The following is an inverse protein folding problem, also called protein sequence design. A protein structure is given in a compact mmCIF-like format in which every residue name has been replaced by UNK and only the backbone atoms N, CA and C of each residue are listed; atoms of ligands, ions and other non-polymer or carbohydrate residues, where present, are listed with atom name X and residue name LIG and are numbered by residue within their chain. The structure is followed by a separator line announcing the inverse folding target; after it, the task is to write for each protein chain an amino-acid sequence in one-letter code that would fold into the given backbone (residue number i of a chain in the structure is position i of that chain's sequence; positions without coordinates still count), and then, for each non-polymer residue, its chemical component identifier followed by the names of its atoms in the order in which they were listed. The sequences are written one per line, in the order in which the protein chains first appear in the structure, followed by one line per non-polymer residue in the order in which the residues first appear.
data_IF_073503305471
#
_entry.id   IF_073503305471
#
_cell.length_a   1.000
_cell.length_b   1.000
_cell.length_c   1.000
_cell.angle_alpha   90.00
_cell.angle_beta   90.00
_cell.angle_gamma   90.00
#
_symmetry.space_group_name_H-M   'P 1'
#
loop_
_entity.id
_entity.type
_entity.pdbx_description
1 polymer ?
#
# COMPACT_ATOMS: atom_id res chain seq x y z
N UNK A 1 5.74 16.39 38.46
CA UNK A 1 5.54 16.96 37.06
C UNK A 1 3.90 16.49 36.73
N UNK A 2 3.09 17.00 35.90
CA UNK A 2 1.93 16.49 35.77
C UNK A 2 1.67 15.64 34.97
N UNK A 3 1.06 14.38 34.83
CA UNK A 3 0.44 13.34 33.92
C UNK A 3 0.11 14.12 32.90
N UNK A 4 1.46 13.12 31.78
CA UNK A 4 1.46 14.10 30.26
C UNK A 4 1.38 12.80 29.31
N UNK A 5 0.76 13.12 27.96
CA UNK A 5 0.57 11.83 27.19
C UNK A 5 2.22 12.08 26.67
N UNK A 6 2.67 10.75 26.27
CA UNK A 6 3.92 10.41 25.47
C UNK A 6 3.63 10.67 24.08
N UNK A 7 4.73 11.39 23.14
CA UNK A 7 4.29 10.88 21.82
C UNK A 7 4.66 9.57 21.33
N UNK A 8 4.39 9.87 20.35
CA UNK A 8 3.98 8.02 19.28
C UNK A 8 2.56 7.47 20.15
N UNK A 9 2.70 6.40 20.55
CA UNK A 9 1.17 5.68 20.48
C UNK A 9 0.42 6.34 21.88
N UNK A 10 0.76 7.22 22.41
CA UNK A 10 0.20 8.05 23.24
C UNK A 10 -0.45 7.73 24.86
N UNK A 11 0.42 6.96 24.98
CA UNK A 11 0.75 6.36 26.49
C UNK A 11 0.95 7.14 27.39
N UNK A 12 0.31 7.39 28.56
CA UNK A 12 0.27 8.37 30.02
C UNK A 12 1.43 8.35 30.99
N UNK A 13 2.44 9.33 31.43
CA UNK A 13 3.54 9.06 31.96
C UNK A 13 3.67 10.27 33.22
N UNK A 14 4.39 9.79 33.78
CA UNK A 14 4.84 11.09 35.05
C UNK A 14 4.00 11.82 35.71
N UNK A 15 3.20 10.60 36.31
CA UNK A 15 1.82 10.54 37.37
C UNK A 15 2.57 11.09 39.13
N UNK A 16 1.88 12.44 39.02
CA UNK A 16 2.21 12.99 40.28
C UNK A 16 2.28 12.40 41.34
N UNK A 17 3.49 12.53 42.46
CA UNK A 17 3.94 12.03 43.55
C UNK A 17 2.01 12.25 44.40
N UNK A 18 2.19 10.54 44.64
CA UNK A 18 0.72 11.03 45.43
C UNK A 18 -1.10 10.75 44.96
N UNK A 19 -0.76 10.61 42.92
CA UNK A 19 -1.52 10.42 42.98
C UNK A 19 -2.48 9.55 43.04
N UNK A 20 -3.50 9.30 42.92
CA UNK A 20 -4.77 7.84 43.03
C UNK A 20 -5.02 7.76 41.54
N UNK A 21 -5.47 6.51 41.34
CA UNK A 21 -6.29 5.68 40.41
C UNK A 21 -4.84 5.65 39.34
N UNK A 22 -4.08 5.96 39.28
CA UNK A 22 -2.59 5.98 38.51
C UNK A 22 -2.82 4.29 37.80
N UNK A 23 -3.32 3.30 38.48
CA UNK A 23 -3.13 2.10 38.01
C UNK A 23 -4.24 2.33 37.34
N UNK A 24 -5.20 2.49 37.03
CA UNK A 24 -6.47 2.05 35.63
C UNK A 24 -5.88 2.49 34.66
N UNK A 25 -5.00 4.03 34.80
CA UNK A 25 -4.62 4.78 33.46
C UNK A 25 -3.40 3.94 33.16
N UNK A 26 -2.81 3.01 33.78
CA UNK A 26 -1.70 2.71 33.20
C UNK A 26 -1.83 1.26 33.12
N UNK A 27 -3.07 0.61 33.84
CA UNK A 27 -3.61 -0.62 32.95
C UNK A 27 -4.27 -0.29 30.85
N UNK A 28 -4.98 0.50 30.97
CA UNK A 28 -5.22 0.78 29.71
C UNK A 28 -4.30 1.21 29.11
N UNK A 29 -3.17 1.37 29.47
CA UNK A 29 -1.90 2.18 28.53
C UNK A 29 -1.23 0.73 28.31
N UNK A 30 -1.12 -0.05 29.66
CA UNK A 30 -0.60 -1.76 28.96
C UNK A 30 -1.07 -2.53 27.93
N UNK A 31 -2.50 -2.30 28.21
CA UNK A 31 -3.44 -3.13 27.08
C UNK A 31 -2.90 -2.22 25.60
N UNK A 32 -2.82 -0.74 25.79
CA UNK A 32 -2.52 -0.32 24.26
C UNK A 32 -1.39 -1.05 24.10
N UNK A 33 -0.58 -0.74 24.71
CA UNK A 33 0.98 -1.46 24.49
C UNK A 33 0.79 -2.86 24.03
N UNK A 34 0.16 -3.79 24.50
CA UNK A 34 0.26 -5.08 24.24
C UNK A 34 -0.81 -5.24 23.21
N UNK A 35 -1.63 -4.26 22.76
CA UNK A 35 -1.82 -4.94 21.23
C UNK A 35 -1.32 -3.88 20.40
N UNK A 36 -0.45 -3.21 20.22
CA UNK A 36 0.76 -2.45 19.59
C UNK A 36 2.04 -2.88 19.01
N UNK A 37 2.46 -3.27 20.25
CA UNK A 37 3.83 -4.25 20.10
C UNK A 37 3.45 -5.77 19.25
N UNK A 38 4.13 -5.73 18.06
CA UNK A 38 3.99 -6.39 17.65
C UNK A 38 2.23 -7.30 16.64
N UNK A 39 1.43 -6.06 16.32
CA UNK A 39 0.06 -6.35 16.07
C UNK A 39 -0.55 -7.09 15.07
N UNK A 40 -0.93 -8.15 15.77
CA UNK A 40 -1.88 -9.34 14.34
C UNK A 40 -3.26 -9.11 15.01
N UNK A 41 -3.95 -9.29 13.93
CA UNK A 41 -5.35 -9.07 13.32
C UNK A 41 -6.00 -10.17 12.82
N UNK A 42 -7.02 -11.02 12.88
CA UNK A 42 -7.73 -11.89 12.62
C UNK A 42 -7.61 -12.09 10.82
N UNK A 43 -8.44 -10.83 11.09
CA UNK A 43 -9.35 -10.32 9.49
C UNK A 43 -9.32 -8.82 9.57
N UNK A 44 -8.99 -8.30 8.75
CA UNK A 44 -9.60 -6.75 8.20
C UNK A 44 -11.22 -6.71 7.29
N UNK A 45 -11.02 -7.60 6.62
CA UNK A 45 -12.39 -7.77 5.70
C UNK A 45 -14.09 -8.76 6.55
N UNK A 46 -13.56 -8.90 7.46
CA UNK A 46 -14.86 -10.05 8.20
C UNK A 46 -15.38 -8.62 9.11
N UNK A 47 -16.72 -8.39 9.17
CA UNK A 47 -17.70 -7.69 10.13
C UNK A 47 -17.20 -8.38 11.45
N UNK A 48 -16.82 -7.06 12.62
CA UNK A 48 -16.93 -7.16 13.78
C UNK A 48 -17.87 -8.51 14.65
N UNK A 49 -17.63 -9.41 14.89
CA UNK A 49 -18.12 -10.47 15.63
C UNK A 49 -19.09 -9.94 16.69
N UNK A 50 -20.02 -10.28 17.03
CA UNK A 50 -20.83 -9.50 18.81
C UNK A 50 -19.77 -10.03 19.67
N UNK A 51 -19.01 -11.12 20.17
CA UNK A 51 -18.17 -11.44 20.80
C UNK A 51 -16.88 -11.99 20.35
N UNK A 52 -15.91 -11.88 21.43
CA UNK A 52 -14.46 -12.05 20.56
C UNK A 52 -14.03 -13.18 21.63
N UNK A 53 -12.60 -13.83 21.67
CA UNK A 53 -11.98 -14.30 22.65
C UNK A 53 -10.66 -13.14 23.26
N UNK A 54 -10.32 -13.53 24.43
CA UNK A 54 -9.60 -12.51 25.54
C UNK A 54 -7.74 -12.39 24.48
N UNK A 55 -8.05 -11.09 24.19
CA UNK A 55 -6.48 -10.73 23.35
C UNK A 55 -6.84 -10.89 21.89
N UNK A 56 -8.10 -11.32 21.53
CA UNK A 56 -8.47 -10.95 20.21
C UNK A 56 -8.32 -9.79 19.64
N UNK A 57 -7.97 -9.39 18.10
CA UNK A 57 -7.64 -8.31 17.47
C UNK A 57 -8.28 -8.52 16.14
N UNK A 58 -9.56 -7.64 15.58
CA UNK A 58 -10.13 -7.39 14.38
C UNK A 58 -9.61 -6.43 14.10
N UNK A 59 -9.58 -5.74 12.64
CA UNK A 59 -9.35 -4.54 11.84
C UNK A 59 -11.00 -4.66 11.86
N UNK A 60 -11.96 -3.71 12.29
CA UNK A 60 -13.02 -2.88 11.90
C UNK A 60 -12.96 -2.90 10.32
N UNK A 61 -14.11 -3.34 9.32
CA UNK A 61 -14.00 -2.72 8.01
C UNK A 61 -14.25 -1.16 7.89
N UNK A 62 -13.53 -0.99 6.94
CA UNK A 62 -14.17 0.59 6.44
C UNK A 62 -15.05 1.15 6.03
N UNK A 63 -16.32 0.02 5.90
CA UNK A 63 -17.90 0.02 5.81
C UNK A 63 -18.65 0.00 6.57
N UNK A 64 -17.77 -0.27 7.94
CA UNK A 64 -18.41 -0.66 8.84
C UNK A 64 -19.00 0.83 9.89
N UNK A 65 -18.92 1.53 9.32
CA UNK A 65 -19.65 3.48 10.22
C UNK A 65 -18.84 4.02 11.35
N UNK A 66 -19.79 3.11 12.56
CA UNK A 66 -18.81 3.64 13.27
C UNK A 66 -16.91 2.85 13.50
N UNK A 67 -16.05 3.23 14.52
CA UNK A 67 -14.97 3.48 14.75
C UNK A 67 -14.80 2.10 12.95
N UNK A 68 -15.11 2.93 11.96
CA UNK A 68 -13.97 2.01 10.79
C UNK A 68 -12.80 2.29 10.39
N UNK A 69 -12.22 1.18 10.46
CA UNK A 69 -10.55 1.18 10.12
C UNK A 69 -9.62 0.97 11.78
N UNK A 70 -10.10 1.15 12.91
CA UNK A 70 -9.97 0.88 14.24
C UNK A 70 -9.63 -0.58 14.18
N UNK A 71 -8.48 -1.03 15.17
CA UNK A 71 -8.25 -2.18 15.83
C UNK A 71 -9.29 -2.34 16.77
N UNK A 72 -9.89 -3.41 16.55
CA UNK A 72 -10.93 -3.76 17.74
C UNK A 72 -9.99 -5.04 18.54
N UNK A 73 -10.05 -4.49 20.14
CA UNK A 73 -9.25 -5.72 20.76
C UNK A 73 -10.70 -6.57 21.72
N UNK A 74 -10.52 -7.52 21.88
CA UNK A 74 -11.28 -8.06 22.77
C UNK A 74 -10.75 -8.36 24.13
N UNK A 75 -11.29 -7.38 25.15
CA UNK A 75 -11.06 -7.55 26.29
C UNK A 75 -11.92 -6.95 27.99
N UNK A 76 -11.84 -7.54 28.78
CA UNK A 76 -12.56 -6.96 29.91
C UNK A 76 -12.25 -5.32 29.83
N UNK A 77 -13.42 -4.45 30.14
CA UNK A 77 -13.60 -3.31 30.69
C UNK A 77 -14.26 -3.12 31.95
N UNK A 78 -13.92 -2.99 32.91
CA UNK A 78 -14.26 -3.18 34.42
C UNK A 78 -15.00 -4.18 34.55
N UNK A 79 -14.53 -5.15 34.32
CA UNK A 79 -14.65 -6.35 34.64
C UNK A 79 -15.83 -7.21 32.75
N UNK A 80 -16.25 -6.58 32.14
CA UNK A 80 -17.45 -6.92 31.70
C UNK A 80 -16.35 -7.11 30.23
N UNK A 81 -16.89 -8.10 29.47
CA UNK A 81 -16.10 -8.26 28.24
C UNK A 81 -16.64 -7.82 27.09
N UNK A 82 -15.77 -6.81 26.77
CA UNK A 82 -16.26 -5.89 25.45
C UNK A 82 -14.99 -5.56 24.35
N UNK A 83 -14.99 -5.11 23.46
CA UNK A 83 -14.30 -4.83 22.14
C UNK A 83 -13.74 -2.87 22.62
N UNK A 84 -12.33 -3.02 22.55
CA UNK A 84 -11.82 -1.81 22.81
C UNK A 84 -11.25 -1.54 21.68
N UNK A 85 -11.93 -0.04 21.25
CA UNK A 85 -10.99 0.36 19.79
C UNK A 85 -10.19 1.41 19.97
N UNK A 86 -8.73 1.11 19.25
CA UNK A 86 -7.88 1.71 18.59
C UNK A 86 -7.76 2.57 17.63
N UNK A 87 -8.16 3.68 17.60
CA UNK A 87 -7.72 4.62 15.81
C UNK A 87 -6.85 4.52 15.86
N UNK A 88 -6.25 3.80 14.54
CA UNK A 88 -5.23 3.62 13.71
C UNK A 88 -3.98 4.96 13.31
N UNK A 89 -3.06 5.03 13.82
CA UNK A 89 -2.29 6.19 13.03
C UNK A 89 -1.61 5.85 11.81
N UNK A 90 -1.04 7.16 11.30
CA UNK A 90 -0.40 6.91 10.00
C UNK A 90 1.06 6.21 10.23
N UNK A 91 1.47 5.36 9.19
CA UNK A 91 2.45 4.38 9.57
C UNK A 91 2.07 3.25 10.30
N UNK A 92 1.18 3.06 11.00
CA UNK A 92 0.87 1.77 11.55
C UNK A 92 0.85 0.38 11.04
N UNK A 93 1.10 -0.65 11.49
CA UNK A 93 1.77 -1.70 10.56
C UNK A 93 0.52 -3.01 11.26
N UNK A 94 -0.11 -3.83 10.38
CA UNK A 94 -0.06 -5.15 11.35
C UNK A 94 0.01 -6.05 10.55
N UNK A 95 -0.11 -6.89 11.05
CA UNK A 95 -0.03 -8.52 10.55
C UNK A 95 -1.36 -9.08 10.29
N UNK A 96 -2.17 -9.53 9.35
CA UNK A 96 -3.22 -10.11 8.85
C UNK A 96 -3.40 -11.42 8.97
N UNK A 97 -3.79 -12.51 9.63
CA UNK A 97 -3.57 -13.50 9.66
C UNK A 97 -4.48 -14.69 8.58
N UNK A 98 -5.74 -14.00 8.35
CA UNK A 98 -6.36 -14.62 7.14
C UNK A 98 -5.53 -14.39 5.91
N UNK A 99 -5.32 -13.48 5.55
CA UNK A 99 -4.54 -13.20 4.39
C UNK A 99 -3.24 -13.01 4.48
N UNK A 100 -2.53 -13.79 5.59
CA UNK A 100 -0.87 -14.26 5.43
C UNK A 100 -0.15 -12.76 4.96
N UNK A 101 -0.18 -11.52 5.45
CA UNK A 101 0.54 -10.53 4.84
C UNK A 101 0.34 -9.18 6.27
N UNK A 102 1.28 -7.97 5.70
CA UNK A 102 1.39 -7.19 6.40
C UNK A 102 0.39 -6.07 5.73
N UNK A 103 -0.35 -5.39 6.43
CA UNK A 103 -1.14 -4.35 5.96
C UNK A 103 -0.47 -2.66 7.03
N UNK A 104 -0.30 -2.03 5.77
CA UNK A 104 -0.03 -0.71 6.69
C UNK A 104 -1.07 0.04 6.60
N UNK A 105 -1.20 1.04 7.82
CA UNK A 105 -2.59 2.50 7.44
C UNK A 105 -1.77 3.66 7.14
N UNK A 106 -2.27 4.13 5.92
CA UNK A 106 -2.00 5.22 5.43
C UNK A 106 -3.02 5.86 4.41
N UNK A 107 -2.91 7.06 4.28
CA UNK A 107 -3.65 8.57 3.74
C UNK A 107 -5.71 7.81 4.17
N UNK A 108 -5.83 7.07 5.70
CA UNK A 108 -7.05 6.71 5.97
C UNK A 108 -7.56 4.98 5.78
N UNK A 109 -6.50 4.44 4.94
CA UNK A 109 -6.98 3.29 4.89
C UNK A 109 -5.93 2.24 5.33
N UNK A 110 -6.16 1.08 5.24
CA UNK A 110 -5.24 -0.21 5.25
C UNK A 110 -4.50 -0.74 4.11
N UNK A 111 -3.66 -0.45 3.70
CA UNK A 111 -2.97 -0.62 2.41
C UNK A 111 -2.07 -1.76 2.66
N UNK A 112 -2.03 -2.79 1.65
CA UNK A 112 -1.14 -4.12 1.81
C UNK A 112 0.55 -3.36 1.38
N UNK A 113 1.00 -4.27 2.43
CA UNK A 113 2.73 -3.82 2.17
C UNK A 113 2.98 -4.93 1.53
N UNK A 114 3.92 -4.73 -0.02
CA UNK A 114 4.43 -5.48 -0.69
C UNK A 114 5.18 -5.96 -0.09
N UNK A 115 5.14 -7.74 -0.32
CA UNK A 115 5.86 -8.83 0.01
C UNK A 115 7.60 -8.70 -0.69
N UNK A 116 8.81 -8.68 0.05
CA UNK A 116 9.85 -8.74 -0.78
C UNK A 116 9.83 -10.16 -1.64
N UNK A 117 10.17 -9.98 -2.97
CA UNK A 117 10.04 -11.07 -3.71
C UNK A 117 8.89 -10.99 -4.77
N UNK A 118 7.75 -10.64 -4.36
CA UNK A 118 6.66 -10.69 -4.91
C UNK A 118 6.31 -9.65 -6.01
N UNK A 119 6.28 -9.48 -6.92
CA UNK A 119 6.22 -8.63 -7.94
C UNK A 119 4.49 -8.42 -8.23
N UNK A 120 3.68 -7.27 -8.03
CA UNK A 120 2.39 -7.15 -8.45
C UNK A 120 2.24 -7.75 -9.65
N UNK A 121 1.03 -8.67 -10.35
CA UNK A 121 1.12 -8.64 -11.81
C UNK A 121 -0.51 -7.72 -12.29
N UNK A 122 -0.55 -6.80 -12.82
CA UNK A 122 -1.75 -6.07 -13.29
C UNK A 122 -2.15 -6.40 -15.11
N UNK A 123 -3.44 -6.68 -14.73
CA UNK A 123 -3.64 -6.90 -16.69
C UNK A 123 -4.10 -5.84 -16.61
N UNK A 124 -3.70 -5.27 -17.97
CA UNK A 124 -4.15 -4.54 -18.72
C UNK A 124 -5.17 -4.53 -20.24
N UNK A 125 -6.60 -4.29 -20.20
CA UNK A 125 -7.67 -5.17 -20.71
C UNK A 125 -7.39 -3.75 -22.18
N UNK A 126 -7.66 -2.11 -21.30
CA UNK A 126 -7.99 -0.81 -22.38
C UNK A 126 -6.62 -1.15 -23.64
N UNK A 127 -7.14 -0.49 -24.64
CA UNK A 127 -5.98 0.21 -25.81
C UNK A 127 -4.97 1.09 -25.54
N UNK A 128 -5.48 1.52 -24.22
CA UNK A 128 -4.94 2.62 -23.66
C UNK A 128 -4.42 2.69 -22.25
N UNK A 129 -3.46 3.26 -21.89
CA UNK A 129 -3.19 3.13 -20.44
C UNK A 129 -1.82 4.43 -20.26
N UNK A 130 -2.01 5.46 -19.37
CA UNK A 130 -1.16 6.10 -18.37
C UNK A 130 -0.56 5.65 -17.41
N UNK A 131 0.49 5.62 -17.53
CA UNK A 131 1.59 4.90 -15.89
C UNK A 131 0.73 5.86 -14.62
N UNK A 132 0.23 5.10 -14.00
CA UNK A 132 0.26 5.83 -12.39
C UNK A 132 0.93 5.68 -11.37
N UNK A 133 1.49 6.34 -10.02
CA UNK A 133 2.51 5.55 -9.14
C UNK A 133 1.95 4.10 -8.67
N UNK A 134 0.85 4.02 -9.10
CA UNK A 134 0.46 2.69 -8.59
C UNK A 134 1.03 1.68 -9.30
N UNK A 135 1.63 1.79 -10.54
CA UNK A 135 2.23 0.91 -11.33
C UNK A 135 3.45 0.65 -11.14
N UNK A 136 4.01 1.79 -10.64
CA UNK A 136 5.55 1.75 -10.12
C UNK A 136 6.40 -0.05 -8.93
N UNK A 137 6.89 -0.87 -9.43
CA UNK A 137 7.34 -2.03 -9.22
C UNK A 137 6.80 -3.11 -9.66
N UNK A 138 5.20 -2.74 -10.55
CA UNK A 138 4.58 -3.89 -11.15
C UNK A 138 5.10 -4.49 -12.58
N UNK A 139 4.42 -5.75 -12.75
CA UNK A 139 4.54 -6.02 -14.00
C UNK A 139 3.40 -5.78 -14.75
N UNK A 140 2.94 -5.15 -15.83
CA UNK A 140 1.96 -4.37 -16.36
C UNK A 140 2.00 -5.76 -18.05
N UNK A 141 0.84 -6.29 -17.93
CA UNK A 141 0.51 -7.17 -19.00
C UNK A 141 -1.01 -6.56 -20.11
N UNK A 142 -0.45 -6.56 -21.43
CA UNK A 142 -1.07 -6.47 -22.02
C UNK A 142 -1.79 -7.57 -23.05
N UNK A 143 -3.56 -7.53 -22.64
CA UNK A 143 -3.48 -9.07 -23.11
C UNK A 143 -4.52 -8.98 -24.25
N UNK A 144 -5.02 -7.70 -24.88
CA UNK A 144 -5.80 -7.58 -25.83
C UNK A 144 -4.98 -8.20 -27.33
N UNK A 145 -6.23 -7.95 -27.83
CA UNK A 145 -6.03 -8.49 -29.72
C UNK A 145 -5.62 -7.11 -30.46
N UNK A 146 -5.98 -6.10 -29.73
CA UNK A 146 -5.78 -4.86 -30.43
C UNK A 146 -4.92 -4.34 -30.28
N UNK A 147 -4.40 -3.10 -30.97
CA UNK A 147 -2.79 -2.25 -30.39
C UNK A 147 -3.34 -1.57 -29.13
N UNK A 148 -2.26 -1.56 -28.40
CA UNK A 148 -2.26 -1.13 -26.96
C UNK A 148 -0.88 -0.07 -26.72
N UNK A 149 -1.31 1.12 -26.69
CA UNK A 149 -0.56 2.09 -25.96
C UNK A 149 -0.66 2.74 -24.70
N UNK A 150 0.94 2.01 -24.17
CA UNK A 150 1.14 3.01 -22.36
C UNK A 150 1.98 3.87 -23.08
N UNK A 151 1.56 4.44 -22.02
CA UNK A 151 1.94 6.22 -22.01
C UNK A 151 2.79 6.68 -20.45
N UNK A 152 3.87 6.97 -21.03
CA UNK A 152 4.97 7.39 -19.39
C UNK A 152 4.34 8.90 -19.41
N UNK A 153 3.19 9.44 -18.29
CA UNK A 153 3.03 10.71 -18.12
C UNK A 153 4.30 11.82 -17.51
N UNK A 154 4.32 12.80 -17.83
CA UNK A 154 5.22 13.67 -17.31
C UNK A 154 5.03 13.75 -15.55
N UNK A 155 6.89 14.14 -14.78
CA UNK A 155 6.43 13.83 -13.49
C UNK A 155 5.72 15.04 -12.73
N UNK A 156 4.69 15.68 -13.07
CA UNK A 156 3.77 17.04 -13.11
C UNK A 156 2.54 16.14 -12.97
N UNK A 157 2.40 15.14 -13.20
CA UNK A 157 1.05 14.12 -13.44
C UNK A 157 1.47 12.87 -12.51
N UNK A 158 2.42 12.05 -12.89
CA UNK A 158 3.14 11.56 -11.61
C UNK A 158 3.92 11.44 -11.51
N UNK A 159 4.53 11.68 -10.06
CA UNK A 159 6.14 12.10 -9.68
C UNK A 159 6.62 10.47 -9.17
N UNK A 160 6.63 10.06 -10.14
CA UNK A 160 7.50 8.37 -9.85
C UNK A 160 8.91 9.11 -9.42
N UNK A 161 9.26 8.22 -8.30
CA UNK A 161 10.94 8.32 -7.80
C UNK A 161 11.88 7.79 -8.90
N UNK A 162 13.14 8.38 -8.64
CA UNK A 162 14.21 7.88 -9.59
C UNK A 162 14.75 6.50 -9.26
N UNK A 163 14.63 5.72 -10.10
CA UNK A 163 15.32 4.25 -10.28
C UNK A 163 13.61 3.73 -9.97
N UNK A 164 12.54 3.77 -9.89
CA UNK A 164 11.24 3.42 -10.51
C UNK A 164 11.23 2.54 -11.45
N UNK A 165 10.89 0.82 -11.19
CA UNK A 165 11.02 0.02 -12.30
C UNK A 165 9.37 -0.38 -12.34
N UNK A 166 9.21 -0.56 -13.85
CA UNK A 166 7.92 -0.98 -14.85
C UNK A 166 8.26 -2.09 -15.36
N UNK A 167 8.09 -3.71 -15.33
CA UNK A 167 7.86 -4.37 -16.59
C UNK A 167 6.54 -4.42 -17.41
N UNK A 168 6.63 -4.20 -18.77
CA UNK A 168 5.50 -4.27 -19.43
C UNK A 168 5.48 -5.22 -20.20
N UNK A 169 5.00 -6.42 -20.27
CA UNK A 169 4.71 -7.63 -21.18
C UNK A 169 3.39 -7.70 -22.18
N UNK A 170 3.71 -7.81 -23.17
CA UNK A 170 2.73 -8.58 -24.07
C UNK A 170 2.28 -9.57 -24.36
N UNK A 171 1.08 -9.92 -23.70
CA UNK A 171 0.62 -11.47 -23.74
C UNK A 171 -0.87 -11.67 -24.62
N UNK A 172 -1.25 -10.54 -25.03
CA UNK A 172 -2.19 -10.27 -26.15
C UNK A 172 -1.66 -10.39 -27.51
N UNK A 173 -2.59 -10.90 -28.65
CA UNK A 173 -1.94 -10.92 -29.85
C UNK A 173 -1.53 -8.92 -30.24
N UNK A 174 -1.86 -8.28 -30.01
CA UNK A 174 -2.39 -7.03 -30.20
C UNK A 174 -0.94 -5.77 -29.60
N UNK A 175 -0.38 -5.37 -30.54
CA UNK A 175 0.95 -4.85 -30.74
C UNK A 175 0.77 -4.14 -29.52
N UNK A 176 1.80 -3.52 -28.71
CA UNK A 176 2.11 -3.19 -27.11
C UNK A 176 3.22 -1.62 -27.60
N UNK A 177 2.60 -0.81 -27.53
CA UNK A 177 3.68 0.69 -27.80
C UNK A 177 4.00 1.28 -26.55
N UNK A 178 5.12 1.95 -26.13
CA UNK A 178 5.23 2.55 -25.12
C UNK A 178 5.55 3.78 -25.80
N UNK A 179 5.16 4.88 -25.05
CA UNK A 179 5.18 6.40 -25.51
C UNK A 179 5.46 7.29 -24.69
N UNK A 180 6.41 8.18 -25.25
CA UNK A 180 6.72 8.82 -23.55
C UNK A 180 5.68 10.26 -24.09
N UNK A 181 5.24 10.98 -22.88
CA UNK A 181 4.92 12.07 -23.27
C UNK A 181 5.42 13.46 -23.55
N UNK A 182 4.93 14.63 -24.26
CA UNK A 182 5.42 14.94 -24.19
C UNK A 182 6.24 15.79 -23.22
N UNK A 183 7.83 16.38 -23.31
CA UNK A 183 8.79 16.78 -22.31
C UNK A 183 9.24 15.39 -21.43
N UNK A 184 8.74 14.54 -22.22
CA UNK A 184 9.68 13.52 -21.59
C UNK A 184 10.20 12.43 -22.44
N UNK A 185 11.76 12.34 -21.88
CA UNK A 185 12.59 11.40 -22.93
C UNK A 185 12.62 9.64 -22.69
N UNK A 186 12.36 8.92 -23.45
CA UNK A 186 12.74 7.84 -23.62
C UNK A 186 13.89 7.37 -23.94
N UNK A 187 15.09 6.65 -23.61
CA UNK A 187 16.03 6.55 -24.14
C UNK A 187 17.34 7.46 -24.82
N UNK A 188 16.83 8.74 -24.36
CA UNK A 188 17.21 10.57 -24.69
C UNK A 188 16.56 10.68 -26.12
N UNK A 189 15.14 10.03 -26.43
CA UNK A 189 14.31 10.30 -27.17
C UNK A 189 13.30 11.21 -26.87
N UNK A 190 13.36 12.92 -27.30
CA UNK A 190 11.93 13.42 -26.32
C UNK A 190 10.44 13.34 -27.31
N UNK A 191 9.92 12.80 -26.15
CA UNK A 191 8.43 11.82 -26.57
C UNK A 191 8.93 10.05 -27.61
N UNK A 192 9.48 9.96 -27.13
CA UNK A 192 10.09 9.10 -27.49
C UNK A 192 9.16 7.40 -27.53
N UNK A 193 9.06 6.67 -28.74
CA UNK A 193 7.93 5.92 -29.27
C UNK A 193 8.68 4.27 -29.36
N UNK A 194 8.32 3.19 -28.81
CA UNK A 194 9.00 1.80 -28.81
C UNK A 194 7.97 0.82 -28.98
N UNK A 195 8.28 -0.51 -29.78
CA UNK A 195 6.97 -1.47 -29.94
C UNK A 195 7.43 -2.09 -28.95
N UNK A 196 6.67 -3.51 -28.49
CA UNK A 196 7.10 -4.92 -27.72
C UNK A 196 7.17 -5.63 -28.83
N UNK A 197 8.14 -6.47 -29.05
CA UNK A 197 8.44 -7.49 -30.41
C UNK A 197 7.55 -8.67 -30.24
N UNK A 198 6.53 -8.29 -30.20
CA UNK A 198 5.48 -9.44 -30.26
C UNK A 198 5.00 -10.19 -28.92
N UNK A 199 4.19 -11.26 -29.21
CA UNK A 199 3.52 -11.68 -28.41
C UNK A 199 4.26 -12.57 -27.35
N UNK A 200 4.33 -12.55 -26.19
CA UNK A 200 4.93 -12.60 -24.68
C UNK A 200 6.56 -12.61 -24.57
N UNK A 201 6.79 -11.28 -25.52
CA UNK A 201 7.79 -10.52 -25.60
C UNK A 201 7.85 -9.84 -24.36
N UNK A 202 8.75 -8.94 -23.79
CA UNK A 202 8.65 -7.75 -22.85
C UNK A 202 9.89 -6.91 -22.33
N UNK A 203 9.48 -5.78 -21.72
CA UNK A 203 10.65 -4.37 -21.72
C UNK A 203 10.22 -4.06 -20.65
N UNK A 204 11.58 -3.56 -19.80
CA UNK A 204 11.81 -3.16 -18.20
C UNK A 204 11.60 -1.41 -18.49
N UNK A 205 11.01 -0.71 -18.01
CA UNK A 205 10.98 0.81 -18.27
C UNK A 205 11.69 1.22 -16.83
N UNK A 206 12.59 1.86 -16.45
CA UNK A 206 13.51 2.53 -15.39
C UNK A 206 13.54 4.07 -15.45
N UNK A 207 13.20 4.53 -14.99
CA UNK A 207 12.99 6.19 -14.37
C UNK A 207 14.55 6.38 -14.01
N UNK A 208 15.67 7.39 -14.61
CA UNK A 208 16.58 7.88 -14.54
C UNK A 208 16.86 9.12 -14.25
N UNK A 209 15.56 10.06 -14.81
CA UNK A 209 15.62 11.21 -14.07
C UNK A 209 14.48 11.99 -13.85
N UNK A 210 14.36 13.53 -13.61
CA UNK A 210 13.04 13.99 -13.28
C UNK A 210 12.01 13.83 -14.44
N UNK A 211 12.72 14.42 -16.00
CA UNK A 211 11.65 13.52 -17.05
C UNK A 211 12.60 12.58 -17.91
N UNK A 212 13.17 11.80 -17.59
CA UNK A 212 13.88 10.65 -18.60
C UNK A 212 13.87 9.41 -17.77
N UNK A 213 13.60 8.57 -19.03
CA UNK A 213 13.27 6.85 -18.94
C UNK A 213 14.13 6.22 -20.09
N UNK A 214 14.08 5.35 -19.23
CA UNK A 214 14.77 4.06 -20.38
C UNK A 214 14.18 3.07 -20.23
N UNK A 215 13.99 2.58 -21.64
CA UNK A 215 13.25 1.36 -21.90
C UNK A 215 14.45 0.22 -22.72
N UNK A 216 14.28 -0.87 -22.27
CA UNK A 216 15.23 -1.99 -22.47
C UNK A 216 14.22 -3.11 -22.42
N UNK A 217 14.61 -4.53 -23.49
CA UNK A 217 13.94 -5.53 -23.43
C UNK A 217 14.02 -6.13 -24.85
N UNK A 218 12.94 -6.81 -25.23
CA UNK A 218 12.57 -7.19 -26.54
C UNK A 218 11.73 -6.08 -26.98
N UNK A 219 12.28 -5.37 -27.91
CA UNK A 219 12.08 -4.22 -28.47
C UNK A 219 12.24 -4.13 -30.25
N UNK A 220 11.48 -4.13 -30.82
CA UNK A 220 10.62 -3.60 -32.47
C UNK A 220 11.66 -2.67 -32.61
N UNK A 221 13.01 -2.65 -33.15
CA UNK A 221 13.94 -1.26 -33.33
C UNK A 221 14.49 -0.49 -32.51
N UNK A 222 14.94 0.84 -32.70
CA UNK A 222 15.65 1.76 -31.73
C UNK A 222 13.98 2.19 -31.10
N UNK A 223 14.24 3.48 -30.40
CA UNK A 223 13.55 4.28 -29.66
C UNK A 223 12.99 5.23 -30.79
N UNK A 224 12.16 5.88 -31.41
CA UNK A 224 12.09 7.22 -32.70
C UNK A 224 10.85 7.90 -32.15
#
# INVERSE_FOLDING_TARGET
MPERILPGVGLRAFYDPGQRNWGTSLSEDLRRLSALVQPRATSRSAALPGTGSTGQIVIVPAAAGANANALALWDQVAGIPAWVFLAPQEGWQVWITDEARFVRFAAGAWLEVPRPGVVQLRTLTATSHTLALVDGGCILETTGSSAVTVTIPAAATAPFEIGTLINVTQVGAGVTTVTAAAGVSLNGVAGGSVAIDGQWAGAALTKRGAEAWVIQGALTGAVA
#
